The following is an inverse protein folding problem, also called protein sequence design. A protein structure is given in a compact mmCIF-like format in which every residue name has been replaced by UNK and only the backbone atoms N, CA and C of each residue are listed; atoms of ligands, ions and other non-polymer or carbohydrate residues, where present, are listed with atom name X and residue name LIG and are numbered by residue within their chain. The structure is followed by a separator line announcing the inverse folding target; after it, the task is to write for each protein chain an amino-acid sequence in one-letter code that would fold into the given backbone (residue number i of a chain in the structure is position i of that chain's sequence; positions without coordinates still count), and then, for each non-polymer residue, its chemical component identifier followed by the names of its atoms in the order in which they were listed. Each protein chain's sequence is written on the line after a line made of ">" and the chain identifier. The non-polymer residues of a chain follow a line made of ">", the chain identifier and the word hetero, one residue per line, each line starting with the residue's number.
data_IF_379565597025
#
_entry.id   IF_379565597025
#
_cell.length_a   1.000
_cell.length_b   1.000
_cell.length_c   1.000
_cell.angle_alpha   90.00
_cell.angle_beta   90.00
_cell.angle_gamma   90.00
#
_symmetry.space_group_name_H-M   'P 1'
#
loop_
_entity.id
_entity.type
_entity.pdbx_description
1 polymer ?
#
# COMPACT_ATOMS: atom_id res chain seq x y z
N UNK A 1 -13.15 -22.46 6.99
CA UNK A 1 -13.17 -22.41 7.15
C UNK A 1 -12.77 -21.65 6.97
N UNK A 2 -13.13 -21.58 6.46
CA UNK A 2 -12.71 -20.72 7.21
C UNK A 2 -11.89 -20.04 6.82
N UNK A 3 -11.68 -20.13 6.00
CA UNK A 3 -10.56 -19.48 5.94
C UNK A 3 -10.56 -17.89 6.16
N UNK A 4 -11.13 -17.89 6.31
CA UNK A 4 -10.99 -16.41 6.65
C UNK A 4 -10.17 -15.34 6.78
N UNK A 5 -9.63 -15.49 7.52
CA UNK A 5 -8.23 -14.65 7.46
C UNK A 5 -7.74 -14.71 6.29
N UNK A 6 -7.38 -15.42 5.46
CA UNK A 6 -7.13 -15.24 4.02
C UNK A 6 -7.43 -14.17 3.49
N UNK A 7 -8.83 -13.52 3.63
CA UNK A 7 -9.70 -12.64 2.89
C UNK A 7 -9.25 -11.12 3.10
N UNK A 8 -8.52 -11.09 4.29
CA UNK A 8 -8.44 -9.81 4.68
C UNK A 8 -7.21 -9.77 5.58
N UNK A 9 -6.18 -8.87 4.27
CA UNK A 9 -4.80 -8.91 5.00
C UNK A 9 -4.08 -7.10 4.58
N UNK A 10 -3.79 -6.53 6.15
CA UNK A 10 -3.34 -5.82 5.75
C UNK A 10 -2.04 -5.32 6.17
N UNK A 11 -1.37 -4.27 5.94
CA UNK A 11 0.19 -3.66 5.85
C UNK A 11 -0.21 -2.18 6.77
N UNK A 12 1.41 -2.64 7.48
CA UNK A 12 1.21 -0.84 8.11
C UNK A 12 1.89 -0.50 7.16
N UNK A 13 2.44 0.84 7.44
CA UNK A 13 3.14 1.95 6.95
C UNK A 13 4.24 1.14 6.71
N UNK A 14 5.41 1.07 7.36
CA UNK A 14 6.41 0.23 7.29
C UNK A 14 6.56 -0.97 6.50
N UNK A 15 5.97 -1.69 6.44
CA UNK A 15 6.00 -2.66 5.85
C UNK A 15 5.56 -2.47 4.17
N UNK A 16 4.69 -1.62 3.69
CA UNK A 16 4.62 -1.20 2.57
C UNK A 16 5.73 -0.10 2.15
N UNK A 17 6.12 0.42 2.64
CA UNK A 17 7.46 1.16 2.58
C UNK A 17 8.73 0.25 2.16
N UNK A 18 8.68 -0.25 2.86
CA UNK A 18 9.72 -1.40 2.87
C UNK A 18 9.96 -2.15 1.38
N UNK A 19 8.59 -2.90 1.11
CA UNK A 19 8.12 -3.36 -0.35
C UNK A 19 8.25 -2.12 -1.42
N UNK A 20 8.05 -0.92 -1.22
CA UNK A 20 8.01 0.41 -2.03
C UNK A 20 9.64 0.31 -2.35
N UNK A 21 10.57 0.04 -1.15
CA UNK A 21 11.60 0.66 -1.51
C UNK A 21 11.89 2.27 -0.82
N UNK A 22 10.70 2.82 -0.50
CA UNK A 22 10.76 4.22 0.17
C UNK A 22 10.50 4.35 1.20
N UNK A 23 10.97 5.73 2.40
CA UNK A 23 10.71 5.87 3.44
C UNK A 23 9.33 6.01 3.93
N UNK A 24 9.30 5.58 5.34
CA UNK A 24 7.65 5.89 5.38
C UNK A 24 7.27 7.25 5.47
N UNK A 25 8.07 8.09 5.57
CA UNK A 25 8.00 9.54 5.26
C UNK A 25 7.71 10.00 4.36
N UNK A 26 8.16 9.74 3.51
CA UNK A 26 7.32 9.41 1.65
C UNK A 26 6.47 8.74 1.58
N UNK A 27 5.90 7.78 2.21
CA UNK A 27 5.01 7.36 1.72
C UNK A 27 3.91 7.37 2.51
N UNK A 28 4.34 8.09 3.91
CA UNK A 28 2.83 8.79 4.00
C UNK A 28 2.56 10.28 3.20
N UNK A 29 3.27 10.71 2.76
CA UNK A 29 3.15 12.16 1.92
C UNK A 29 2.60 11.75 0.94
N UNK A 30 2.47 10.54 0.23
CA UNK A 30 1.50 10.21 -1.10
C UNK A 30 0.04 9.79 -0.26
N UNK A 31 0.01 9.03 0.99
CA UNK A 31 -1.06 8.96 1.36
C UNK A 31 -2.09 10.21 1.60
N UNK A 32 -1.25 11.09 1.93
CA UNK A 32 -1.97 12.38 2.30
C UNK A 32 -2.37 12.84 1.36
N UNK A 33 -1.87 13.24 0.28
CA UNK A 33 -1.75 13.22 -1.42
C UNK A 33 -2.70 12.27 -2.12
N UNK A 34 -3.52 11.61 -1.27
CA UNK A 34 -4.17 10.71 -1.91
C UNK A 34 -3.62 9.64 -3.43
N UNK A 35 -2.20 9.65 -3.19
CA UNK A 35 -1.90 9.07 -4.54
C UNK A 35 -1.47 7.37 -4.35
N UNK A 36 -1.80 6.78 -3.21
CA UNK A 36 -2.27 5.56 -3.12
C UNK A 36 -3.46 5.54 -1.94
N UNK A 37 -3.65 4.42 -1.79
CA UNK A 37 -5.21 3.69 -1.44
C UNK A 37 -5.02 3.96 -0.06
N UNK A 38 -5.22 4.09 1.15
CA UNK A 38 -4.96 4.15 2.71
C UNK A 38 -5.92 3.99 3.50
N UNK A 39 -6.25 3.22 4.80
CA UNK A 39 -7.19 4.45 5.47
C UNK A 39 -6.67 4.17 6.75
N UNK A 40 -7.28 4.89 7.85
CA UNK A 40 -6.98 4.51 9.23
C UNK A 40 -8.10 3.51 10.16
N UNK A 41 -7.36 3.25 11.02
CA UNK A 41 -7.55 1.78 11.66
C UNK A 41 -6.72 2.30 12.83
N UNK A 42 -7.60 2.87 14.37
CA UNK A 42 -7.58 2.80 15.50
C UNK A 42 -6.36 4.11 15.57
N UNK A 43 -6.51 5.24 14.52
CA UNK A 43 -5.70 6.46 14.44
C UNK A 43 -4.62 5.90 13.95
N UNK A 44 -4.35 4.89 13.22
CA UNK A 44 -2.80 4.17 12.41
C UNK A 44 -3.74 4.65 10.62
N UNK A 45 -3.02 4.58 9.96
CA UNK A 45 -2.78 4.06 9.18
C UNK A 45 -2.29 2.65 8.96
N UNK A 46 -3.78 2.06 7.63
CA UNK A 46 -3.37 1.07 7.02
C UNK A 46 -4.14 0.57 5.80
N UNK A 47 -2.99 -0.27 5.24
CA UNK A 47 -3.17 -0.28 3.74
C UNK A 47 -3.48 -1.75 3.46
N UNK A 48 -5.31 -2.02 2.36
CA UNK A 48 -5.36 -2.90 2.10
C UNK A 48 -4.24 -3.98 0.72
N UNK A 49 -3.74 -5.28 1.64
CA UNK A 49 -2.86 -5.83 1.33
C UNK A 49 -3.13 -5.62 -0.77
N UNK A 50 -4.67 -6.39 -1.08
CA UNK A 50 -5.03 -6.48 -2.43
C UNK A 50 -5.38 -5.00 -2.85
N UNK A 51 -5.47 -3.91 -2.29
CA UNK A 51 -5.55 -3.00 -3.01
C UNK A 51 -4.04 -2.05 -2.88
N UNK A 52 -3.14 -2.24 -2.37
CA UNK A 52 -1.96 -1.76 -2.55
C UNK A 52 -1.51 -2.98 -3.81
N UNK A 53 -1.11 -4.17 -4.01
CA UNK A 53 -1.22 -4.93 -4.87
C UNK A 53 -1.79 -4.29 -6.52
N UNK A 54 -2.88 -4.04 -6.37
CA UNK A 54 -3.37 -3.69 -7.71
C UNK A 54 -2.93 -2.35 -8.17
N UNK A 55 -2.54 -1.32 -6.66
CA UNK A 55 -2.02 0.20 -7.22
C UNK A 55 -0.48 -0.40 -7.45
N UNK A 56 0.12 -1.51 -6.88
CA UNK A 56 1.53 -1.28 -7.64
C UNK A 56 1.17 -1.72 -9.05
N UNK A 57 0.19 -2.47 -9.66
CA UNK A 57 0.16 -2.98 -10.89
C UNK A 57 -0.02 -2.56 -11.68
N UNK A 58 -1.12 -0.99 -11.59
CA UNK A 58 -1.34 0.03 -12.26
C UNK A 58 -0.14 0.99 -12.42
N UNK A 59 0.80 1.21 -11.56
CA UNK A 59 1.34 2.29 -11.30
C UNK A 59 2.81 1.73 -12.39
N UNK A 60 3.16 0.36 -12.58
CA UNK A 60 4.08 -0.39 -13.34
C UNK A 60 3.55 -0.26 -14.63
N UNK A 61 2.30 -0.01 -14.43
CA UNK A 61 1.49 0.06 -16.18
C UNK A 61 1.84 1.26 -16.57
N UNK A 62 1.18 2.27 -15.62
CA UNK A 62 1.29 3.82 -16.32
C UNK A 62 3.37 4.18 -16.62
N UNK A 63 3.69 3.84 -15.43
CA UNK A 63 5.48 4.23 -15.90
C UNK A 63 6.22 3.79 -16.83
N UNK A 64 6.67 4.32 -17.60
CA UNK A 64 7.34 3.88 -18.70
C UNK A 64 8.77 3.12 -18.28
N UNK A 65 8.75 1.55 -18.34
CA UNK A 65 9.76 0.71 -17.60
C UNK A 65 11.13 1.30 -18.36
N UNK A 66 12.04 1.72 -17.10
CA UNK A 66 13.47 2.67 -17.52
C UNK A 66 14.28 1.23 -17.96
N UNK A 67 14.34 1.52 -19.35
CA UNK A 67 15.42 0.50 -19.69
C UNK A 67 15.60 -1.01 -19.38
#
# INVERSE_FOLDING_TARGET
>A
MDKPDSAIRLLTLAEAATILKISKRTLHRMIQHRQIPAFKVGGQWRILESRFQEWVEEEEHLTPKAG
#
